data_IF_173548668163
#
_entry.id   IF_173548668163
#
_cell.length_a   1.000
_cell.length_b   1.000
_cell.length_c   1.000
_cell.angle_alpha   90.00
_cell.angle_beta   90.00
_cell.angle_gamma   90.00
#
_symmetry.space_group_name_H-M   'P 1'
#
loop_
_entity.id
_entity.type
_entity.pdbx_description
1 polymer ?
#
# COMPACT_ATOMS: atom_id res chain seq x y z
N UNK A 1 -21.66 -62.88 -6.06
CA UNK A 1 -21.68 -60.86 -5.50
C UNK A 1 -20.74 -60.59 -5.12
N UNK A 2 -20.14 -59.35 -6.13
CA UNK A 2 -18.90 -59.05 -6.25
C UNK A 2 -18.31 -58.86 -4.64
N UNK A 3 -16.75 -58.87 -4.91
CA UNK A 3 -16.09 -58.25 -3.50
C UNK A 3 -15.89 -57.06 -3.81
N UNK A 4 -15.62 -55.87 -2.24
CA UNK A 4 -15.18 -54.85 -2.19
C UNK A 4 -13.52 -54.77 -2.44
N UNK A 5 -13.07 -54.18 -3.46
CA UNK A 5 -11.96 -53.61 -3.60
C UNK A 5 -10.89 -52.83 -2.42
N UNK A 6 -10.17 -52.99 -1.73
CA UNK A 6 -9.17 -52.27 -1.09
C UNK A 6 -8.00 -51.17 -2.22
N UNK A 7 -8.76 -49.70 -1.67
CA UNK A 7 -8.23 -48.31 -2.06
C UNK A 7 -7.22 -47.91 -0.78
N UNK A 8 -5.67 -48.61 -0.94
CA UNK A 8 -5.02 -48.14 0.23
C UNK A 8 -4.17 -46.52 -0.60
N UNK A 9 -4.69 -45.57 -0.19
CA UNK A 9 -4.39 -44.17 -0.23
C UNK A 9 -2.60 -44.26 0.12
N UNK A 10 -1.51 -44.11 -0.70
CA UNK A 10 -0.36 -43.60 -0.64
C UNK A 10 -0.04 -42.41 -0.22
N UNK A 11 0.39 -42.02 0.62
CA UNK A 11 0.58 -40.20 1.22
C UNK A 11 2.15 -40.14 1.13
N UNK A 12 2.42 -39.30 0.33
CA UNK A 12 3.90 -38.87 -0.27
C UNK A 12 4.55 -38.05 1.01
N UNK A 13 5.77 -38.82 1.35
CA UNK A 13 6.67 -38.16 2.28
C UNK A 13 7.38 -36.51 2.34
N UNK A 14 6.82 -35.97 3.83
CA UNK A 14 7.57 -34.90 3.90
C UNK A 14 9.06 -34.77 3.77
N UNK A 15 9.52 -34.19 2.89
CA UNK A 15 11.32 -33.76 2.89
C UNK A 15 11.47 -32.75 3.89
N UNK A 16 12.04 -32.80 5.36
CA UNK A 16 12.58 -31.69 5.83
C UNK A 16 13.72 -31.09 5.39
N UNK A 17 14.00 -30.26 5.22
CA UNK A 17 15.38 -29.14 4.71
C UNK A 17 15.61 -28.85 6.42
N UNK A 18 16.70 -29.06 6.67
CA UNK A 18 18.03 -28.74 7.08
C UNK A 18 18.10 -27.24 6.96
N UNK A 19 17.69 -26.01 7.91
CA UNK A 19 17.91 -24.63 7.71
C UNK A 19 19.36 -24.79 8.43
N UNK A 20 20.79 -24.67 7.77
CA UNK A 20 21.64 -24.37 8.56
C UNK A 20 21.99 -23.42 8.67
N UNK A 21 22.42 -22.51 10.62
CA UNK A 21 23.03 -21.50 11.22
C UNK A 21 24.12 -21.03 10.39
N UNK A 22 24.31 -19.92 10.36
CA UNK A 22 25.38 -19.05 9.80
C UNK A 22 25.28 -17.49 9.34
N UNK A 23 25.87 -16.79 10.02
CA UNK A 23 26.74 -16.06 10.41
C UNK A 23 26.20 -14.90 10.93
N UNK A 24 27.03 -14.11 12.06
CA UNK A 24 27.03 -13.19 12.38
C UNK A 24 27.96 -11.85 11.40
N UNK A 25 27.47 -10.91 10.93
CA UNK A 25 28.14 -10.24 10.48
C UNK A 25 28.29 -8.56 11.32
N UNK A 26 29.65 -8.34 11.61
CA UNK A 26 30.08 -7.64 12.80
C UNK A 26 29.78 -5.81 12.26
N UNK A 27 29.03 -4.98 13.20
CA UNK A 27 28.95 -3.39 12.71
C UNK A 27 30.55 -3.22 12.49
N UNK A 28 29.92 -1.83 11.55
CA UNK A 28 31.65 -0.59 11.79
C UNK A 28 30.53 0.60 12.19
N UNK A 29 31.20 0.62 13.04
CA UNK A 29 31.73 2.89 13.85
C UNK A 29 31.40 3.66 13.17
N UNK A 30 30.70 4.30 13.35
CA UNK A 30 30.38 5.54 12.88
C UNK A 30 31.13 6.77 13.60
N UNK A 31 32.01 7.47 12.50
CA UNK A 31 32.86 8.66 13.63
C UNK A 31 32.00 10.03 13.43
N UNK A 32 32.32 10.08 14.88
CA UNK A 32 31.98 11.67 15.57
C UNK A 32 32.92 12.61 14.79
N UNK A 33 32.59 13.35 14.31
CA UNK A 33 33.17 14.78 13.85
C UNK A 33 32.46 16.52 13.44
N UNK A 34 32.62 17.07 14.55
CA UNK A 34 32.52 18.60 14.94
C UNK A 34 32.26 19.76 14.04
N UNK A 35 31.30 20.07 14.06
CA UNK A 35 31.17 21.29 13.90
C UNK A 35 32.13 22.57 13.96
N UNK A 36 32.25 24.13 13.63
CA UNK A 36 31.08 24.99 13.66
C UNK A 36 31.59 26.06 12.39
N UNK A 37 30.59 27.80 12.33
CA UNK A 37 30.32 28.45 11.96
C UNK A 37 28.74 29.34 11.40
N UNK A 38 28.34 30.19 12.06
CA UNK A 38 28.79 31.54 12.49
C UNK A 38 28.37 32.70 11.59
N UNK A 39 27.05 33.20 12.49
CA UNK A 39 27.05 34.66 11.96
C UNK A 39 25.32 34.72 11.70
N UNK A 40 24.12 35.42 11.45
CA UNK A 40 24.59 37.06 11.81
C UNK A 40 23.05 37.08 12.84
N UNK A 41 23.07 37.88 13.54
CA UNK A 41 22.49 38.41 14.53
C UNK A 41 21.06 39.23 14.54
N UNK A 42 19.83 38.80 14.96
CA UNK A 42 18.66 39.47 15.99
C UNK A 42 18.29 41.16 15.57
N UNK A 43 17.24 41.81 15.91
CA UNK A 43 16.09 40.94 16.66
C UNK A 43 14.35 41.12 16.42
N UNK A 44 13.84 40.92 17.11
CA UNK A 44 12.56 41.60 17.85
C UNK A 44 11.39 40.96 18.57
N UNK A 45 11.57 40.87 19.94
CA UNK A 45 10.71 40.40 20.95
C UNK A 45 9.46 41.63 20.98
N UNK A 46 7.97 41.79 21.67
CA UNK A 46 8.21 41.87 23.24
C UNK A 46 6.92 40.50 23.57
N UNK A 47 7.08 39.21 24.35
CA UNK A 47 6.17 39.45 25.77
C UNK A 47 4.78 39.69 25.57
N UNK A 48 4.13 38.11 26.21
CA UNK A 48 3.76 37.62 27.62
C UNK A 48 2.99 36.72 27.69
N UNK A 49 4.14 36.56 28.95
CA UNK A 49 3.77 35.97 30.01
C UNK A 49 1.89 35.34 30.43
N UNK A 50 1.96 34.34 31.36
CA UNK A 50 1.23 34.13 32.03
C UNK A 50 1.06 32.08 32.04
N UNK A 51 1.73 32.19 33.27
CA UNK A 51 1.58 30.76 34.08
C UNK A 51 1.05 31.32 35.62
N UNK A 52 0.09 30.70 36.01
CA UNK A 52 0.65 29.25 37.15
C UNK A 52 -0.25 27.51 36.96
N UNK A 53 0.78 27.35 37.36
CA UNK A 53 0.91 25.91 38.09
C UNK A 53 -0.76 25.84 38.55
N UNK A 54 -1.00 24.46 38.42
CA UNK A 54 -1.29 23.50 39.62
C UNK A 54 -0.98 22.06 39.37
N UNK A 55 -0.67 21.78 41.03
CA UNK A 55 0.36 20.37 40.84
C UNK A 55 -0.90 19.32 42.03
N UNK A 56 -1.33 18.37 41.73
CA UNK A 56 -1.70 17.04 42.72
C UNK A 56 -0.76 16.10 42.09
N UNK A 57 0.02 14.82 42.71
CA UNK A 57 0.10 14.59 43.82
C UNK A 57 -1.07 13.26 44.07
N UNK A 58 -0.77 12.35 43.01
CA UNK A 58 -1.46 11.11 43.09
C UNK A 58 -0.86 10.01 43.32
N UNK A 59 -0.50 9.37 44.38
CA UNK A 59 0.00 8.49 45.36
C UNK A 59 -0.02 7.02 44.94
N UNK A 60 1.22 6.42 44.15
CA UNK A 60 1.34 5.14 44.40
C UNK A 60 0.58 3.89 45.38
N UNK A 61 -0.27 3.50 44.87
CA UNK A 61 -0.89 2.14 46.11
C UNK A 61 -1.00 0.75 45.43
N UNK A 62 0.23 0.11 45.31
CA UNK A 62 0.20 -1.17 46.29
C UNK A 62 -1.10 -2.22 45.67
N UNK A 63 -0.78 -2.84 44.42
CA UNK A 63 -1.95 -3.99 43.83
C UNK A 63 -1.61 -4.89 44.84
N UNK A 64 -2.02 -5.49 45.92
CA UNK A 64 -1.59 -6.62 46.46
C UNK A 64 -2.35 -7.74 45.71
N UNK A 65 -1.17 -8.89 45.32
CA UNK A 65 -1.85 -10.05 44.33
C UNK A 65 -2.36 -10.95 45.64
N UNK A 66 -4.06 -11.28 45.45
CA UNK A 66 -4.73 -12.33 46.10
C UNK A 66 -5.16 -13.47 45.48
N UNK A 67 -4.16 -14.19 45.46
CA UNK A 67 -4.27 -15.55 44.87
C UNK A 67 -5.30 -16.34 45.35
N UNK A 68 -6.76 -16.58 44.34
CA UNK A 68 -7.66 -17.26 44.83
C UNK A 68 -7.48 -18.89 44.18
N UNK A 69 -6.77 -19.54 44.82
CA UNK A 69 -7.37 -20.93 44.23
C UNK A 69 -8.87 -21.05 44.39
N UNK A 70 -9.11 -21.30 43.38
CA UNK A 70 -10.60 -22.70 43.36
C UNK A 70 -9.94 -23.76 42.52
N UNK A 71 -10.14 -24.82 43.27
CA UNK A 71 -9.75 -26.35 42.86
C UNK A 71 -11.77 -26.40 42.19
N UNK A 72 -11.53 -27.48 41.39
CA UNK A 72 -12.33 -28.22 41.19
C UNK A 72 -14.13 -27.76 41.59
N UNK A 73 -15.06 -28.16 40.33
CA UNK A 73 -15.96 -29.22 39.85
C UNK A 73 -15.82 -29.01 38.28
N UNK A 74 -15.95 -30.04 38.34
CA UNK A 74 -16.50 -31.06 36.78
C UNK A 74 -17.94 -30.91 36.25
N UNK A 75 -18.28 -30.14 35.47
CA UNK A 75 -19.64 -31.12 34.92
C UNK A 75 -19.42 -31.71 33.69
N UNK A 76 -19.44 -32.98 33.38
CA UNK A 76 -19.70 -33.45 31.79
C UNK A 76 -21.09 -33.07 31.29
N UNK A 77 -20.56 -33.20 29.26
CA UNK A 77 -21.68 -32.32 28.74
C UNK A 77 -23.12 -32.97 28.67
N UNK A 78 -23.63 -31.80 27.89
CA UNK A 78 -25.16 -32.34 27.88
C UNK A 78 -24.96 -31.88 26.25
N UNK A 79 -25.77 -32.81 25.61
CA UNK A 79 -25.72 -33.28 24.07
C UNK A 79 -27.05 -32.39 23.50
N UNK A 80 -26.36 -31.62 22.30
CA UNK A 80 -26.86 -31.40 21.18
C UNK A 80 -27.83 -30.35 21.14
N UNK A 81 -27.99 -29.17 20.72
CA UNK A 81 -29.34 -28.98 19.78
C UNK A 81 -28.55 -28.02 18.79
N UNK A 82 -28.81 -28.61 17.28
CA UNK A 82 -28.44 -27.65 16.20
C UNK A 82 -29.18 -26.90 15.89
N UNK A 83 -28.72 -25.37 16.16
CA UNK A 83 -29.08 -24.02 15.24
C UNK A 83 -28.22 -24.02 14.22
N UNK A 84 -28.37 -24.18 13.02
CA UNK A 84 -28.25 -24.17 12.00
C UNK A 84 -28.25 -22.46 11.85
N UNK A 85 -26.98 -21.99 11.89
CA UNK A 85 -26.31 -20.41 12.00
C UNK A 85 -25.70 -20.17 10.56
N UNK A 86 -26.83 -19.67 9.85
CA UNK A 86 -26.51 -19.00 8.26
C UNK A 86 -25.16 -19.37 8.09
N UNK A 87 -24.38 -19.79 6.88
CA UNK A 87 -23.23 -19.41 6.54
C UNK A 87 -23.33 -18.16 5.73
N UNK A 88 -23.27 -16.81 6.31
CA UNK A 88 -23.05 -15.76 5.78
C UNK A 88 -21.75 -16.07 5.29
N UNK A 89 -21.67 -15.71 3.62
CA UNK A 89 -20.68 -15.88 2.96
C UNK A 89 -19.61 -14.83 3.17
N UNK A 90 -18.47 -15.14 4.58
CA UNK A 90 -17.13 -14.23 3.96
C UNK A 90 -16.91 -15.09 2.48
N UNK A 91 -17.04 -13.91 1.67
CA UNK A 91 -16.38 -14.08 -0.10
C UNK A 91 -15.36 -13.36 0.83
N UNK A 92 -14.48 -14.35 0.61
CA UNK A 92 -13.01 -14.53 0.18
C UNK A 92 -13.01 -13.94 -1.06
N UNK A 93 -12.87 -12.26 -1.06
CA UNK A 93 -12.17 -11.55 -1.89
C UNK A 93 -10.76 -11.72 -1.69
N UNK A 94 -10.68 -12.93 -2.50
CA UNK A 94 -9.37 -13.09 -2.82
C UNK A 94 -9.14 -12.02 -4.21
N UNK A 95 -8.74 -10.75 -4.25
CA UNK A 95 -8.53 -10.10 -4.91
C UNK A 95 -7.11 -10.47 -5.58
N UNK A 96 -7.18 -11.76 -6.03
CA UNK A 96 -5.74 -12.22 -7.13
C UNK A 96 -5.58 -11.23 -7.68
N UNK A 97 -5.44 -9.86 -7.74
CA UNK A 97 -4.32 -9.26 -8.86
C UNK A 97 -3.86 -9.98 -9.52
N UNK A 98 -4.08 -10.45 -10.61
CA UNK A 98 -3.39 -11.41 -11.57
C UNK A 98 -2.72 -9.99 -11.99
N UNK A 99 -1.45 -9.47 -11.71
CA UNK A 99 -0.73 -8.96 -12.83
C UNK A 99 -0.19 -9.98 -13.36
N UNK A 100 -1.14 -10.03 -14.43
CA UNK A 100 -0.75 -10.51 -15.58
C UNK A 100 0.42 -9.59 -16.42
N UNK A 101 1.57 -10.45 -15.74
CA UNK A 101 2.76 -10.62 -16.34
C UNK A 101 2.26 -10.75 -17.80
N UNK A 102 1.70 -9.89 -18.56
CA UNK A 102 2.00 -9.79 -19.87
C UNK A 102 3.87 -9.64 -20.84
N UNK A 103 4.12 -10.80 -20.40
CA UNK A 103 4.96 -11.11 -20.77
C UNK A 103 4.98 -10.49 -22.13
N UNK A 104 6.28 -9.83 -22.64
CA UNK A 104 6.89 -9.05 -23.80
C UNK A 104 6.92 -10.60 -24.58
N UNK A 105 5.49 -10.77 -25.42
CA UNK A 105 5.76 -11.26 -26.92
C UNK A 105 6.64 -10.17 -27.75
N UNK A 106 7.79 -10.77 -27.29
CA UNK A 106 8.91 -10.41 -28.55
C UNK A 106 8.34 -9.99 -29.90
N UNK A 107 8.12 -8.84 -29.74
CA UNK A 107 7.40 -8.96 -31.30
C UNK A 107 8.26 -9.17 -32.52
N UNK A 108 6.99 -9.84 -32.96
CA UNK A 108 7.63 -10.66 -34.03
C UNK A 108 8.49 -9.17 -35.21
N UNK A 109 10.03 -10.37 -35.60
CA UNK A 109 10.65 -9.58 -36.12
C UNK A 109 10.50 -8.55 -37.38
N UNK A 110 10.75 -7.47 -36.63
CA UNK A 110 10.28 -6.29 -37.67
C UNK A 110 10.93 -6.84 -39.12
N UNK A 111 10.53 -6.73 -40.03
CA UNK A 111 10.96 -7.05 -41.87
C UNK A 111 12.39 -6.32 -41.72
N UNK A 112 13.32 -6.70 -42.08
CA UNK A 112 14.66 -5.97 -41.97
C UNK A 112 14.59 -5.21 -43.04
N UNK A 113 14.89 -3.80 -43.00
CA UNK A 113 14.27 -2.11 -43.39
C UNK A 113 14.99 -2.48 -45.13
N UNK A 114 14.17 -2.02 -45.99
CA UNK A 114 14.46 -2.98 -47.31
C UNK A 114 15.75 -1.61 -47.82
N UNK A 115 16.96 -2.57 -47.73
CA UNK A 115 18.43 -1.62 -48.50
C UNK A 115 17.50 -0.74 -49.83
N UNK A 116 17.64 0.59 -49.71
CA UNK A 116 17.35 1.30 -50.64
C UNK A 116 18.70 1.14 -51.45
N UNK A 117 18.68 0.33 -52.29
CA UNK A 117 20.08 0.05 -53.25
C UNK A 117 20.28 1.55 -54.35
N UNK A 118 21.11 2.08 -54.10
CA UNK A 118 21.54 3.07 -54.68
C UNK A 118 21.59 3.10 -56.05
N UNK A 119 21.65 2.11 -56.63
CA UNK A 119 21.89 1.96 -58.11
C UNK A 119 20.33 2.52 -58.92
N UNK A 120 19.80 2.65 -58.60
CA UNK A 120 17.91 3.67 -59.23
C UNK A 120 18.57 5.32 -59.52
N UNK A 121 19.55 5.60 -58.97
CA UNK A 121 19.52 7.18 -59.14
C UNK A 121 20.45 7.51 -60.43
N UNK A 122 21.60 6.57 -60.53
CA UNK A 122 22.16 6.39 -61.80
C UNK A 122 22.06 5.98 -63.22
N UNK A 123 20.56 4.85 -63.08
CA UNK A 123 19.58 4.82 -64.07
C UNK A 123 19.47 5.75 -65.40
N UNK A 124 19.08 7.12 -64.21
CA UNK A 124 18.54 8.35 -65.43
C UNK A 124 19.80 9.16 -65.75
N UNK A 125 21.11 8.81 -65.23
CA UNK A 125 22.01 9.17 -66.14
C UNK A 125 22.69 8.75 -67.63
N UNK A 126 22.20 9.34 -68.70
CA UNK A 126 22.16 9.41 -69.91
C UNK A 126 23.89 8.86 -70.16
N UNK A 127 24.31 8.00 -70.91
CA UNK A 127 25.33 7.28 -71.14
C UNK A 127 25.68 7.77 -72.67
N UNK A 128 27.62 8.17 -72.83
CA UNK A 128 27.98 8.58 -73.59
C UNK A 128 27.36 7.14 -75.34
N UNK A 129 27.56 8.24 -76.51
CA UNK A 129 26.93 7.35 -77.43
C UNK A 129 27.81 6.43 -78.07
N UNK A 130 27.66 5.22 -78.68
CA UNK A 130 28.24 3.89 -78.69
C UNK A 130 29.45 4.77 -79.53
N UNK A 131 30.39 4.14 -79.64
CA UNK A 131 31.81 3.86 -80.51
C UNK A 131 31.11 4.03 -81.47
N UNK A 132 31.03 4.63 -82.59
CA UNK A 132 30.97 4.86 -84.18
C UNK A 132 29.77 5.34 -84.65
N UNK A 133 29.03 6.47 -83.42
CA UNK A 133 27.77 7.11 -83.90
C UNK A 133 28.06 8.20 -84.89
N UNK A 134 27.65 8.20 -86.32
CA UNK A 134 28.02 9.22 -86.97
C UNK A 134 27.63 10.95 -86.26
N UNK A 135 28.79 11.77 -85.82
CA UNK A 135 28.71 12.87 -85.03
C UNK A 135 27.82 13.74 -86.18
N UNK A 136 27.10 14.19 -85.80
CA UNK A 136 26.22 15.29 -86.33
C UNK A 136 27.54 16.45 -86.69
N UNK A 137 28.48 16.65 -86.09
CA UNK A 137 29.39 17.71 -86.45
C UNK A 137 30.12 17.47 -87.40
N UNK A 138 29.81 16.81 -88.97
CA UNK A 138 30.31 16.76 -89.82
C UNK A 138 29.86 18.01 -90.83
N UNK A 139 29.06 18.60 -90.77
CA UNK A 139 27.78 19.40 -91.27
C UNK A 139 28.86 20.95 -90.90
N UNK A 140 29.40 21.05 -89.93
CA UNK A 140 29.65 22.45 -89.50
C UNK A 140 31.10 22.91 -90.12
N UNK A 141 30.67 24.97 -90.14
CA UNK A 141 32.02 25.49 -90.69
C UNK A 141 33.22 24.94 -89.97
N UNK A 142 34.39 25.45 -90.16
CA UNK A 142 35.82 25.56 -89.31
C UNK A 142 35.63 26.45 -88.49
N UNK A 143 35.18 27.58 -88.78
CA UNK A 143 35.21 28.92 -87.72
C UNK A 143 33.94 28.48 -86.64
N UNK A 144 32.90 27.53 -86.37
CA UNK A 144 31.82 26.76 -85.75
C UNK A 144 32.44 25.72 -85.23
N UNK A 145 33.53 25.23 -85.19
CA UNK A 145 33.97 23.98 -85.14
C UNK A 145 34.93 24.66 -84.00
N UNK A 146 35.60 25.49 -84.13
CA UNK A 146 36.99 26.38 -83.48
C UNK A 146 36.37 26.94 -82.04
N UNK A 147 35.07 27.15 -82.47
CA UNK A 147 34.29 28.00 -81.30
C UNK A 147 34.03 27.00 -80.45
N UNK A 148 33.40 25.79 -80.72
CA UNK A 148 32.97 24.76 -79.86
C UNK A 148 34.11 23.98 -79.47
N UNK A 149 35.25 24.05 -80.03
CA UNK A 149 36.54 23.07 -79.35
C UNK A 149 36.93 24.41 -78.25
N UNK A 150 36.59 25.33 -77.98
CA UNK A 150 36.69 26.27 -77.11
C UNK A 150 36.05 26.18 -76.35
N UNK A 151 34.76 26.08 -76.64
CA UNK A 151 33.61 26.03 -75.11
C UNK A 151 33.59 24.63 -74.71
N UNK A 152 34.03 23.38 -75.08
CA UNK A 152 33.93 22.01 -74.04
C UNK A 152 34.62 21.93 -72.73
N UNK A 153 36.34 23.03 -72.31
CA UNK A 153 36.37 22.92 -71.52
C UNK A 153 35.67 23.38 -70.87
N UNK A 154 35.22 24.63 -70.59
CA UNK A 154 33.88 25.36 -70.12
C UNK A 154 33.39 24.93 -69.12
N UNK A 155 32.41 23.94 -70.62
CA UNK A 155 31.52 23.12 -69.84
C UNK A 155 31.67 22.02 -68.85
N UNK A 156 33.28 21.54 -68.99
CA UNK A 156 33.53 20.45 -67.89
C UNK A 156 33.94 20.94 -66.46
N UNK A 157 34.53 22.43 -66.81
CA UNK A 157 34.52 22.67 -65.82
C UNK A 157 33.76 23.67 -64.97
N UNK A 158 32.26 23.97 -65.67
CA UNK A 158 31.14 24.65 -65.15
C UNK A 158 30.43 22.93 -64.44
N UNK A 159 30.60 22.42 -65.10
CA UNK A 159 30.03 20.71 -64.63
C UNK A 159 30.53 20.81 -63.26
N UNK A 160 31.78 20.39 -63.07
CA UNK A 160 32.47 20.10 -62.15
C UNK A 160 32.59 21.16 -60.58
N UNK A 161 32.41 22.21 -61.35
CA UNK A 161 32.56 23.38 -60.21
C UNK A 161 30.62 23.20 -59.97
N UNK A 162 30.00 23.01 -60.56
CA UNK A 162 28.88 23.02 -59.57
C UNK A 162 28.75 21.54 -59.00
N UNK A 163 28.88 19.97 -59.50
CA UNK A 163 29.38 18.84 -58.72
C UNK A 163 29.89 18.92 -57.45
N UNK A 164 31.09 20.18 -57.08
CA UNK A 164 31.17 19.97 -56.22
C UNK A 164 31.01 21.24 -55.13
N UNK A 165 30.43 22.12 -55.70
CA UNK A 165 29.04 22.94 -55.14
C UNK A 165 28.10 22.41 -54.65
N UNK A 166 27.41 21.80 -55.13
CA UNK A 166 26.35 20.82 -55.05
C UNK A 166 25.88 20.39 -53.00
N UNK A 167 24.83 19.92 -53.18
CA UNK A 167 24.89 19.87 -51.76
C UNK A 167 25.17 17.57 -52.18
N UNK A 168 25.80 17.04 -51.54
CA UNK A 168 25.06 15.71 -51.86
C UNK A 168 24.55 14.75 -51.60
N UNK A 169 23.13 15.35 -50.76
CA UNK A 169 21.34 15.20 -50.77
C UNK A 169 20.84 15.41 -51.70
N UNK A 170 21.36 16.09 -52.70
CA UNK A 170 20.51 16.64 -54.07
C UNK A 170 21.00 15.79 -55.21
N UNK A 171 21.22 14.85 -55.41
CA UNK A 171 21.79 13.72 -55.95
C UNK A 171 20.71 13.96 -57.46
N UNK A 172 19.99 14.01 -57.49
CA UNK A 172 18.56 14.17 -58.81
C UNK A 172 18.72 15.88 -59.23
N UNK A 173 19.40 16.56 -58.66
CA UNK A 173 19.65 17.96 -59.46
C UNK A 173 21.72 17.99 -60.20
N UNK A 174 22.04 16.85 -59.47
CA UNK A 174 23.54 16.59 -60.27
C UNK A 174 23.21 15.75 -61.22
N UNK A 175 22.33 14.90 -61.27
CA UNK A 175 22.13 14.18 -62.78
C UNK A 175 21.40 14.45 -63.50
N UNK A 176 20.42 15.67 -63.07
CA UNK A 176 20.37 16.48 -63.89
C UNK A 176 20.92 17.63 -64.92
N UNK A 177 21.79 18.46 -64.42
CA UNK A 177 22.60 18.95 -64.49
C UNK A 177 23.91 18.38 -65.56
N UNK A 178 24.34 17.26 -65.01
CA UNK A 178 25.65 16.36 -65.79
C UNK A 178 24.32 16.15 -67.19
N UNK A 179 22.99 15.37 -67.04
CA UNK A 179 22.73 15.06 -68.59
C UNK A 179 22.92 16.39 -69.05
N UNK A 180 22.57 17.34 -68.87
CA UNK A 180 22.76 18.81 -69.54
C UNK A 180 23.96 19.09 -70.44
N UNK A 181 24.69 19.05 -69.48
CA UNK A 181 26.27 19.49 -69.85
C UNK A 181 26.68 17.77 -70.53
N UNK A 182 26.62 16.85 -70.61
CA UNK A 182 26.88 15.71 -71.81
C UNK A 182 26.40 16.08 -73.31
N UNK A 183 24.49 16.58 -73.15
CA UNK A 183 24.47 16.71 -74.07
C UNK A 183 25.10 17.61 -74.87
N UNK A 184 24.94 18.86 -74.14
CA UNK A 184 26.00 19.93 -75.15
C UNK A 184 27.12 19.31 -75.48
N UNK A 185 27.87 18.58 -74.48
CA UNK A 185 29.02 18.25 -74.97
C UNK A 185 29.32 17.40 -76.63
N UNK A 186 28.03 16.35 -76.22
CA UNK A 186 27.81 15.43 -77.54
C UNK A 186 27.37 16.50 -78.76
N UNK A 187 26.68 17.66 -78.69
CA UNK A 187 26.54 18.49 -79.56
C UNK A 187 27.39 18.87 -80.38
N UNK A 188 28.61 19.00 -79.55
CA UNK A 188 29.86 19.57 -79.94
C UNK A 188 31.05 18.70 -80.53
N UNK A 189 30.53 17.38 -80.24
CA UNK A 189 31.30 16.01 -80.42
C UNK A 189 32.68 16.27 -80.13
N UNK A 190 32.60 16.04 -79.13
CA UNK A 190 33.37 16.01 -77.98
C UNK A 190 33.66 14.76 -77.17
N UNK A 191 34.88 13.97 -77.36
CA UNK A 191 35.12 12.71 -76.32
C UNK A 191 35.13 13.23 -75.04
N UNK A 192 33.97 12.44 -74.39
CA UNK A 192 33.60 13.00 -72.71
C UNK A 192 33.81 11.67 -72.00
N UNK A 193 33.94 10.66 -72.95
CA UNK A 193 34.02 9.11 -71.92
C UNK A 193 34.36 9.04 -70.59
N UNK A 194 36.12 8.94 -70.56
CA UNK A 194 36.38 9.38 -69.41
C UNK A 194 36.05 10.17 -68.35
N UNK A 195 35.24 11.56 -68.79
CA UNK A 195 34.49 12.88 -67.82
C UNK A 195 33.22 11.88 -67.48
N UNK A 196 32.52 11.48 -68.11
CA UNK A 196 31.71 10.86 -67.63
C UNK A 196 31.74 9.76 -66.67
N UNK A 197 32.46 8.91 -66.90
CA UNK A 197 32.85 7.87 -65.90
C UNK A 197 32.98 8.68 -64.36
N UNK A 198 34.24 9.62 -64.82
CA UNK A 198 34.26 10.16 -63.43
C UNK A 198 33.15 11.44 -62.24
N UNK A 199 32.36 11.90 -63.45
CA UNK A 199 31.31 12.53 -62.94
C UNK A 199 29.97 11.06 -62.31
N UNK A 200 30.01 10.15 -63.23
CA UNK A 200 29.28 9.05 -62.30
C UNK A 200 29.77 8.52 -61.83
N UNK A 201 31.14 8.20 -61.42
CA UNK A 201 31.10 7.49 -59.66
C UNK A 201 31.56 9.03 -58.58
N UNK A 202 31.30 10.30 -58.99
CA UNK A 202 31.15 11.27 -57.84
C UNK A 202 29.66 11.17 -57.57
N UNK A 203 28.54 11.46 -58.81
CA UNK A 203 27.38 11.08 -58.21
C UNK A 203 27.11 9.82 -57.37
N UNK A 204 27.89 8.44 -58.08
CA UNK A 204 27.60 7.50 -57.31
C UNK A 204 27.90 7.55 -55.45
N UNK A 205 29.25 8.22 -55.33
CA UNK A 205 29.85 8.61 -54.11
C UNK A 205 28.78 9.38 -53.12
N UNK A 206 28.01 10.82 -53.70
CA UNK A 206 27.27 11.48 -53.16
C UNK A 206 25.84 10.38 -52.90
N UNK A 207 25.59 9.90 -53.74
CA UNK A 207 24.26 9.17 -53.39
C UNK A 207 24.82 7.96 -52.40
N UNK A 208 25.74 7.63 -52.29
CA UNK A 208 25.86 6.36 -51.30
C UNK A 208 26.13 6.98 -49.97
N UNK A 209 27.03 8.70 -49.71
CA UNK A 209 27.20 9.14 -48.49
C UNK A 209 26.14 9.96 -48.23
N UNK A 210 24.60 10.24 -48.96
CA UNK A 210 23.48 10.65 -48.41
C UNK A 210 23.05 9.51 -47.84
N UNK A 211 22.83 8.18 -48.36
CA UNK A 211 22.30 7.09 -47.66
C UNK A 211 23.01 6.93 -46.65
N UNK A 212 24.33 6.59 -45.98
CA UNK A 212 25.00 6.47 -44.99
C UNK A 212 24.87 7.55 -43.94
N UNK A 213 24.95 9.01 -44.07
CA UNK A 213 24.06 10.17 -43.42
C UNK A 213 22.79 9.71 -42.92
N UNK A 214 21.31 9.09 -43.13
CA UNK A 214 20.55 8.86 -43.39
C UNK A 214 20.56 7.89 -42.75
N UNK A 215 21.22 6.81 -42.85
CA UNK A 215 21.25 5.96 -41.86
C UNK A 215 21.67 5.94 -40.49
N UNK A 216 22.89 6.72 -40.54
CA UNK A 216 23.51 7.21 -39.29
C UNK A 216 22.26 8.26 -38.22
N UNK A 217 21.59 8.90 -38.59
CA UNK A 217 20.24 9.77 -38.21
C UNK A 217 19.04 8.99 -37.82
N UNK A 218 18.79 8.01 -38.62
CA UNK A 218 18.06 7.03 -38.28
C UNK A 218 18.47 6.35 -36.70
N UNK A 219 19.70 6.10 -36.75
CA UNK A 219 20.62 5.05 -36.12
C UNK A 219 20.24 5.96 -34.20
N UNK A 220 20.66 6.98 -34.72
CA UNK A 220 20.84 8.26 -33.54
C UNK A 220 19.51 8.31 -32.82
N UNK A 221 18.56 8.18 -33.49
CA UNK A 221 16.89 8.81 -33.03
C UNK A 221 16.52 7.23 -32.74
N UNK A 222 16.69 5.98 -32.79
CA UNK A 222 16.67 4.74 -32.22
C UNK A 222 17.55 4.50 -31.21
N UNK A 223 18.45 5.11 -31.30
CA UNK A 223 19.27 5.34 -29.74
C UNK A 223 18.46 5.86 -29.10
N UNK A 224 18.16 7.24 -29.14
CA UNK A 224 17.08 7.92 -28.24
C UNK A 224 15.75 7.07 -27.86
N UNK A 225 14.96 6.58 -28.38
CA UNK A 225 14.32 5.87 -28.40
C UNK A 225 14.62 5.02 -27.22
N UNK A 226 15.61 3.69 -27.46
CA UNK A 226 16.07 2.92 -26.30
C UNK A 226 16.51 3.31 -25.22
N UNK A 227 16.71 5.03 -25.33
CA UNK A 227 17.20 5.19 -23.97
C UNK A 227 15.70 5.73 -23.05
N UNK A 228 14.96 5.98 -23.76
CA UNK A 228 14.22 6.76 -22.91
C UNK A 228 12.71 5.15 -22.47
N UNK A 229 13.11 4.51 -23.59
CA UNK A 229 12.33 2.95 -22.98
C UNK A 229 13.32 2.01 -21.75
N UNK A 230 14.44 2.54 -21.98
CA UNK A 230 15.64 2.34 -20.92
C UNK A 230 15.06 2.76 -18.98
N UNK A 231 15.01 4.06 -19.29
CA UNK A 231 14.74 4.69 -17.72
C UNK A 231 13.30 4.54 -17.78
N UNK A 232 11.85 4.89 -18.52
CA UNK A 232 10.82 4.19 -18.60
C UNK A 232 10.53 2.38 -17.54
N UNK A 233 11.47 1.52 -18.14
CA UNK A 233 11.55 0.50 -17.77
C UNK A 233 11.72 0.32 -16.42
N UNK A 234 13.05 1.48 -15.55
CA UNK A 234 13.57 1.10 -14.19
C UNK A 234 12.27 1.86 -13.29
N UNK A 235 11.90 3.23 -14.24
CA UNK A 235 10.36 3.82 -13.39
C UNK A 235 9.39 2.64 -13.11
N UNK A 236 9.07 1.95 -14.29
CA UNK A 236 8.14 1.32 -13.84
C UNK A 236 8.60 -0.01 -12.86
N UNK A 237 9.42 -0.69 -12.96
CA UNK A 237 9.95 -1.49 -11.53
C UNK A 237 10.16 -0.87 -10.27
N UNK A 238 10.39 0.58 -10.39
CA UNK A 238 10.33 1.12 -8.87
C UNK A 238 8.93 1.21 -8.11
N UNK A 239 8.15 1.95 -9.02
CA UNK A 239 6.98 1.27 -9.02
C UNK A 239 6.30 0.57 -8.92
N UNK A 240 6.44 -0.63 -9.46
CA UNK A 240 5.75 -2.11 -8.86
C UNK A 240 6.60 -2.33 -7.37
N UNK A 241 7.95 -2.33 -7.43
CA UNK A 241 8.07 -2.41 -5.63
C UNK A 241 7.40 -1.38 -4.86
N UNK A 242 6.97 -0.20 -5.03
CA UNK A 242 6.41 0.53 -4.20
C UNK A 242 4.51 0.12 -3.85
N UNK A 243 4.18 -0.86 -5.15
CA UNK A 243 3.17 -1.49 -4.95
C UNK A 243 3.07 -2.52 -4.45
N UNK A 244 4.28 -3.27 -4.09
CA UNK A 244 4.32 -4.40 -3.29
C UNK A 244 4.14 -3.91 -2.23
N UNK A 245 5.62 -3.08 -1.37
CA UNK A 245 5.38 -2.67 -0.27
C UNK A 245 3.76 -2.10 0.27
N UNK A 246 2.92 -1.50 -0.36
CA UNK A 246 1.37 -1.12 0.01
C UNK A 246 1.13 -2.17 0.18
N UNK A 247 1.17 -3.16 -0.81
CA UNK A 247 0.18 -4.82 -0.44
C UNK A 247 0.36 -5.26 0.93
N UNK A 248 1.41 -5.30 1.06
CA UNK A 248 2.22 -5.62 2.62
C UNK A 248 1.55 -4.92 3.57
N UNK A 249 1.81 -3.51 3.70
CA UNK A 249 1.18 -2.94 4.20
C UNK A 249 0.03 -3.36 4.91
N UNK A 250 -1.28 -3.16 3.63
CA UNK A 250 -2.43 -3.36 3.58
C UNK A 250 -2.94 -4.38 4.30
N UNK A 251 -2.01 -5.00 3.73
CA UNK A 251 -1.93 -7.16 4.51
C UNK A 251 -2.14 -7.13 6.56
N UNK A 252 -0.88 -6.56 6.36
CA UNK A 252 -0.35 -6.21 7.54
C UNK A 252 -1.41 -5.82 8.37
N UNK A 253 -2.21 -4.34 8.09
CA UNK A 253 -3.42 -4.01 8.83
C UNK A 253 -5.05 -4.28 8.53
N UNK A 254 -4.98 -4.98 7.68
CA UNK A 254 -5.97 -5.95 7.53
C UNK A 254 -6.12 -6.85 8.70
N UNK A 255 -4.60 -7.45 9.03
CA UNK A 255 -5.18 -8.53 9.99
C UNK A 255 -4.87 -7.72 11.91
N UNK A 256 -4.83 -6.48 11.08
CA UNK A 256 -4.77 -6.43 12.77
C UNK A 256 -6.00 -5.52 13.40
N UNK A 257 -7.05 -5.10 12.37
CA UNK A 257 -8.44 -5.23 12.16
C UNK A 257 -9.24 -6.16 12.74
N UNK A 258 -8.69 -7.63 12.21
CA UNK A 258 -9.53 -8.37 12.71
C UNK A 258 -9.21 -8.88 14.08
N UNK A 259 -7.99 -8.67 14.66
CA UNK A 259 -7.54 -8.77 15.93
C UNK A 259 -8.37 -7.89 17.19
N UNK A 260 -8.61 -6.68 16.69
CA UNK A 260 -9.56 -5.27 16.89
C UNK A 260 -10.74 -5.77 17.22
N UNK A 261 -11.78 -6.47 15.67
CA UNK A 261 -12.83 -6.76 16.07
C UNK A 261 -13.02 -8.42 17.24
N UNK A 262 -11.94 -8.37 16.93
CA UNK A 262 -12.06 -10.41 17.91
C UNK A 262 -12.77 -9.77 19.38
N UNK A 263 -11.08 -8.37 20.01
CA UNK A 263 -11.21 -7.77 21.04
C UNK A 263 -12.29 -7.39 21.67
N UNK A 264 -13.11 -6.27 20.77
CA UNK A 264 -14.43 -5.70 21.08
C UNK A 264 -15.70 -6.61 20.92
N UNK A 265 -15.67 -7.59 20.26
CA UNK A 265 -16.35 -8.82 20.61
C UNK A 265 -16.13 -9.61 21.67
N UNK A 266 -15.14 -9.58 22.54
CA UNK A 266 -14.57 -10.25 23.83
C UNK A 266 -15.05 -9.42 24.94
N UNK A 267 -15.05 -8.02 24.85
CA UNK A 267 -15.57 -6.91 25.44
C UNK A 267 -16.97 -6.71 25.65
N UNK A 268 -17.62 -7.46 24.11
CA UNK A 268 -18.85 -6.27 24.48
C UNK A 268 -19.86 -7.98 24.98
N UNK A 269 -19.00 -9.04 25.14
CA UNK A 269 -19.66 -10.67 25.87
C UNK A 269 -19.12 -10.00 27.24
N UNK A 270 -18.43 -9.43 27.82
CA UNK A 270 -17.82 -8.97 28.54
C UNK A 270 -18.79 -8.10 29.78
N UNK A 271 -19.16 -7.28 28.78
CA UNK A 271 -20.00 -6.39 29.37
C UNK A 271 -21.61 -6.68 29.33
N UNK A 272 -22.41 -7.85 28.66
CA UNK A 272 -23.46 -8.80 28.50
C UNK A 272 -23.14 -9.18 29.98
N UNK A 273 -22.21 -9.85 30.76
CA UNK A 273 -22.13 -10.87 32.02
C UNK A 273 -22.15 -9.89 32.93
N UNK A 274 -21.52 -8.93 32.96
CA UNK A 274 -21.42 -7.81 34.21
C UNK A 274 -23.09 -7.17 34.22
N UNK A 275 -23.87 -7.30 32.87
CA UNK A 275 -25.86 -6.39 32.69
C UNK A 275 -26.17 -7.36 34.13
N UNK A 276 -25.89 -8.96 33.42
CA UNK A 276 -26.71 -9.74 34.19
C UNK A 276 -26.61 -10.20 35.55
N UNK A 277 -25.09 -9.86 35.91
CA UNK A 277 -25.11 -9.91 37.28
C UNK A 277 -25.09 -8.68 38.16
N UNK A 278 -25.54 -7.49 37.24
CA UNK A 278 -25.93 -5.85 37.73
C UNK A 278 -27.63 -6.90 38.76
N UNK A 279 -28.62 -7.03 37.36
CA UNK A 279 -29.68 -7.61 37.95
C UNK A 279 -30.09 -8.39 38.59
N UNK A 280 -28.89 -9.42 38.89
CA UNK A 280 -28.98 -10.26 39.86
C UNK A 280 -28.70 -10.04 41.05
N UNK A 281 -28.05 -8.69 41.15
CA UNK A 281 -27.67 -8.34 42.41
C UNK A 281 -28.87 -7.25 43.05
N UNK A 282 -30.07 -6.37 42.00
CA UNK A 282 -30.67 -5.69 41.92
C UNK A 282 -31.81 -6.65 42.43
N UNK A 283 -32.41 -7.83 42.04
CA UNK A 283 -33.30 -8.64 42.52
C UNK A 283 -32.90 -8.81 44.01
N UNK A 284 -31.37 -9.30 44.25
CA UNK A 284 -31.26 -9.84 45.80
C UNK A 284 -31.06 -8.95 46.84
N UNK A 285 -30.88 -7.03 46.51
CA UNK A 285 -31.45 -6.12 47.31
C UNK A 285 -32.71 -6.11 47.65
N UNK A 286 -33.90 -6.14 46.48
CA UNK A 286 -34.89 -6.04 46.52
C UNK A 286 -35.36 -7.06 47.75
N UNK A 287 -35.12 -8.59 47.45
CA UNK A 287 -35.54 -9.69 48.60
C UNK A 287 -35.12 -9.19 50.22
N UNK A 288 -34.06 -9.01 50.40
CA UNK A 288 -33.29 -8.28 51.41
C UNK A 288 -33.86 -7.21 51.98
N UNK A 289 -34.98 -6.11 51.48
CA UNK A 289 -35.23 -5.08 51.47
C UNK A 289 -36.89 -5.67 52.18
N UNK A 290 -37.25 -6.88 51.65
CA UNK A 290 -38.79 -7.18 51.72
C UNK A 290 -38.31 -8.04 52.93
N UNK A 291 -37.24 -8.76 53.50
CA UNK A 291 -36.63 -9.75 54.99
C UNK A 291 -37.19 -8.57 55.93
N UNK A 292 -36.50 -7.40 55.59
CA UNK A 292 -36.31 -6.53 56.67
C UNK A 292 -37.44 -5.99 56.43
N UNK A 293 -38.06 -5.25 55.66
CA UNK A 293 -39.41 -4.48 55.95
C UNK A 293 -40.61 -6.23 57.03
N UNK A 294 -40.49 -6.91 56.82
CA UNK A 294 -41.33 -8.14 57.39
C UNK A 294 -40.40 -7.61 59.09
N UNK A 295 -39.08 -8.21 58.94
CA UNK A 295 -38.34 -8.18 60.67
C UNK A 295 -39.07 -7.04 61.16
N UNK A 296 -38.72 -6.23 60.75
CA UNK A 296 -39.32 -4.72 61.38
C UNK A 296 -40.66 -4.27 62.17
N UNK A 297 -41.68 -5.47 61.24
CA UNK A 297 -43.15 -5.66 61.40
C UNK A 297 -42.85 -6.21 62.34
N UNK A 298 -42.23 -7.34 62.84
CA UNK A 298 -42.25 -8.62 63.88
C UNK A 298 -42.11 -7.54 65.28
N UNK A 299 -41.02 -7.08 64.70
CA UNK A 299 -40.40 -6.23 66.15
C UNK A 299 -41.33 -5.39 66.63
N UNK A 300 -41.59 -4.05 65.98
CA UNK A 300 -43.42 -3.62 66.14
C UNK A 300 -44.14 -4.04 66.85
N UNK A 301 -44.65 -5.79 66.57
CA UNK A 301 -45.71 -6.27 67.42
C UNK A 301 -45.35 -6.95 68.20
N UNK A 302 -43.77 -7.10 68.84
CA UNK A 302 -43.21 -7.34 70.17
C UNK A 302 -43.14 -6.08 71.11
N UNK A 303 -42.67 -4.93 70.64
CA UNK A 303 -43.00 -4.09 71.76
C UNK A 303 -43.80 -3.66 71.78
N UNK A 304 -45.25 -4.09 70.93
CA UNK A 304 -46.48 -3.68 71.48
C UNK A 304 -46.70 -4.42 72.65
N UNK A 305 -46.58 -5.69 72.24
CA UNK A 305 -46.51 -7.18 73.38
C UNK A 305 -45.76 -6.66 74.60
N UNK A 306 -44.81 -6.41 74.51
CA UNK A 306 -44.11 -5.81 76.08
C UNK A 306 -45.07 -4.88 76.62
N UNK A 307 -45.12 -3.69 75.45
CA UNK A 307 -45.93 -2.28 76.56
C UNK A 307 -47.32 -3.09 77.16
N UNK A 308 -48.34 -3.57 76.83
CA UNK A 308 -49.61 -5.31 76.93
C UNK A 308 -48.81 -4.92 78.63
N UNK A 309 -47.72 -6.21 78.43
CA UNK A 309 -46.92 -6.70 79.65
C UNK A 309 -46.82 -5.88 81.19
N UNK A 310 -46.30 -5.16 80.55
CA UNK A 310 -45.43 -4.15 81.29
C UNK A 310 -47.27 -3.09 82.14
N UNK A 311 -47.85 -2.75 81.02
CA UNK A 311 -49.04 -2.00 81.56
C UNK A 311 -49.87 -3.46 82.57
N UNK A 312 -50.25 -4.62 82.20
CA UNK A 312 -50.35 -5.11 82.99
C UNK A 312 -49.72 -5.86 84.78
N UNK A 313 -48.32 -5.62 84.53
CA UNK A 313 -47.36 -5.85 85.69
C UNK A 313 -47.57 -4.60 86.24
N UNK A 314 -48.09 -3.24 85.60
CA UNK A 314 -47.84 -2.01 86.74
C UNK A 314 -49.43 -2.06 87.69
N UNK A 315 -50.52 -3.33 87.10
CA UNK A 315 -52.05 -2.71 87.20
C UNK A 315 -51.74 -3.99 88.82
N UNK A 316 -51.16 -4.96 88.64
CA UNK A 316 -50.87 -5.91 89.51
C UNK A 316 -49.44 -5.29 90.45
N UNK A 317 -48.87 -4.18 90.59
CA UNK A 317 -47.91 -3.61 91.43
C UNK A 317 -48.86 -2.96 92.41
N UNK A 318 -49.87 -1.84 91.78
CA UNK A 318 -50.63 -1.14 92.46
C UNK A 318 -52.14 -2.41 93.28
N UNK A 319 -52.49 -3.74 92.74
CA UNK A 319 -52.99 -4.22 93.74
C UNK A 319 -51.98 -4.93 94.95
N UNK A 320 -51.05 -4.93 94.34
CA UNK A 320 -49.79 -5.51 95.97
C UNK A 320 -50.16 -4.57 97.05
N UNK A 321 -49.62 -3.03 96.20
CA UNK A 321 -49.61 -1.98 97.49
C UNK A 321 -50.90 -1.94 98.07
N UNK A 322 -52.10 -2.03 97.68
CA UNK A 322 -53.44 -1.89 98.11
C UNK A 322 -53.27 -2.91 98.82
N UNK A 323 -52.96 -4.15 98.85
CA UNK A 323 -53.25 -5.49 99.46
C UNK A 323 -52.44 -5.34 100.75
N UNK A 324 -51.21 -4.78 100.44
CA UNK A 324 -50.10 -4.43 101.95
C UNK A 324 -50.79 -3.61 102.51
N UNK A 325 -51.32 -2.51 102.22
CA UNK A 325 -51.55 -1.15 103.11
C UNK A 325 -53.23 -1.61 103.84
N UNK A 326 -54.25 -2.89 102.83
CA UNK A 326 -54.69 -3.30 104.32
C UNK A 326 -54.30 -4.32 105.11
N UNK A 327 -53.44 -5.08 104.68
CA UNK A 327 -52.94 -5.52 105.56
C UNK A 327 -52.25 -4.76 107.12
N UNK A 328 -51.53 -3.72 106.51
CA UNK A 328 -50.53 -3.37 107.36
C UNK A 328 -52.45 -2.59 108.56
N UNK A 329 -53.31 -2.26 107.84
CA UNK A 329 -54.38 -1.76 108.45
C UNK A 329 -54.96 -2.86 109.36
N UNK A 330 -55.18 -3.65 108.48
CA UNK A 330 -55.98 -4.93 109.77
C UNK A 330 -55.25 -5.57 110.17
N UNK A 331 -53.86 -4.99 110.57
CA UNK A 331 -52.63 -5.54 111.82
C UNK A 331 -52.97 -5.00 113.20
N UNK A 332 -53.01 -3.38 112.72
CA UNK A 332 -53.05 -2.65 113.56
C UNK A 332 -54.58 -2.30 114.78
N UNK A 333 -55.80 -2.89 113.59
CA UNK A 333 -56.97 -3.09 114.02
C UNK A 333 -56.66 -4.32 115.01
N UNK A 334 -56.39 -5.47 114.78
CA UNK A 334 -56.15 -6.93 115.59
C UNK A 334 -55.11 -6.15 116.52
N UNK A 335 -53.95 -5.45 116.71
CA UNK A 335 -53.42 -5.34 117.74
C UNK A 335 -53.91 -3.72 119.33
N UNK A 336 -55.03 -3.26 118.53
CA UNK A 336 -55.86 -2.26 119.26
C UNK A 336 -56.78 -3.26 119.78
N UNK A 337 -57.54 -3.80 119.51
CA UNK A 337 -58.37 -5.01 119.73
C UNK A 337 -57.90 -6.19 120.82
N UNK A 338 -56.63 -6.42 120.64
CA UNK A 338 -55.84 -7.20 121.48
C UNK A 338 -55.46 -6.08 122.88
N UNK A 339 -55.69 -4.78 122.49
CA UNK A 339 -54.93 -4.61 123.38
C UNK A 339 -55.98 -3.86 124.86
N UNK A 340 -57.23 -3.70 123.89
CA UNK A 340 -58.75 -3.54 124.84
C UNK A 340 -59.13 -4.65 125.55
N UNK A 341 -58.68 -5.92 124.72
CA UNK A 341 -58.79 -7.56 125.68
C UNK A 341 -58.31 -7.39 127.10
N UNK A 342 -56.89 -6.87 127.48
CA UNK A 342 -55.94 -6.83 128.11
C UNK A 342 -56.59 -5.93 128.97
N UNK A 343 -57.20 -5.00 128.87
CA UNK A 343 -57.80 -3.96 129.55
C UNK A 343 -58.95 -3.54 130.86
N UNK A 344 -59.78 -5.02 130.11
CA UNK A 344 -60.69 -5.48 131.64
C UNK A 344 -60.44 -6.50 132.23
#
# INVERSE_FOLDING_TARGET
MASPGDSSHVFPRRRSFFIRKGGEPKTPTTIDSRKPTAGDDTPTKPLFTGSPQSSSSGTNKRSEQKRIKRETSTPKPATHENHNVGNGGRGDLQLSVKVEEAFFQEDEATPPPKEHQPHHALSKLVGPPAPGSPAKAKQLSSQIRQAYALSIPNVKTALVAFLTTASPNDVDGMIQQANSAFASLEVHGADYRSFYDGVRAYICYCSQLSATEKELQDNEDNIGVLARHKQLSKEITKGSKAVYKLDDELQHEASFMVQLESRVEDAREALKEMEMELEERKMRVAELEGVKIQKLKVLEMNIDGVGKIAGKAKCIEEIIKDIVSRLELAKIAVEQSRAELFRG
#
